data_IF_886422773126
#
_entry.id   IF_886422773126
#
_cell.length_a   1.000
_cell.length_b   1.000
_cell.length_c   1.000
_cell.angle_alpha   90.00
_cell.angle_beta   90.00
_cell.angle_gamma   90.00
#
_symmetry.space_group_name_H-M   'P 1'
#
loop_
_entity.id
_entity.type
_entity.pdbx_description
1 polymer ?
2 polymer ?
3 non-polymer ?
4 water ?
#
# COMPACT_ATOMS: atom_id res chain seq x y z
N UNK A 3 9.41 -17.47 13.64
CA UNK A 3 8.15 -18.15 13.89
C UNK A 3 7.20 -18.09 12.68
N UNK A 4 7.33 -19.05 11.76
CA UNK A 4 6.56 -19.06 10.53
C UNK A 4 5.23 -19.79 10.71
N UNK A 5 4.16 -19.19 10.18
CA UNK A 5 2.84 -19.79 10.29
C UNK A 5 2.79 -21.15 9.57
N UNK A 6 1.99 -22.06 10.11
CA UNK A 6 1.76 -23.41 9.56
C UNK A 6 0.27 -23.51 9.26
N UNK A 7 -0.09 -23.36 7.99
CA UNK A 7 -1.49 -23.29 7.61
C UNK A 7 -2.29 -24.49 8.07
N UNK A 8 -1.64 -25.64 8.29
CA UNK A 8 -2.35 -26.85 8.68
C UNK A 8 -2.91 -26.77 10.09
N UNK A 9 -2.38 -25.87 10.92
CA UNK A 9 -2.84 -25.74 12.29
C UNK A 9 -3.99 -24.77 12.45
N UNK A 10 -4.41 -24.11 11.37
CA UNK A 10 -5.51 -23.16 11.49
C UNK A 10 -6.83 -23.90 11.61
N UNK A 11 -7.75 -23.32 12.37
CA UNK A 11 -9.00 -23.98 12.70
C UNK A 11 -10.17 -23.32 11.98
N UNK A 12 -11.30 -24.01 11.98
CA UNK A 12 -12.54 -23.44 11.50
C UNK A 12 -12.96 -22.28 12.41
N UNK A 13 -13.51 -21.20 11.86
CA UNK A 13 -13.90 -20.07 12.71
C UNK A 13 -15.31 -20.19 13.26
N UNK A 14 -15.85 -21.41 13.25
CA UNK A 14 -17.25 -21.70 13.57
C UNK A 14 -17.87 -20.71 14.54
N UNK A 15 -17.43 -20.74 15.79
CA UNK A 15 -18.04 -19.88 16.79
C UNK A 15 -17.35 -18.60 17.25
N UNK A 16 -16.52 -17.99 16.41
CA UNK A 16 -15.61 -16.94 16.85
C UNK A 16 -15.89 -15.61 16.14
N UNK A 17 -16.08 -15.65 14.82
CA UNK A 17 -16.45 -14.48 14.06
C UNK A 17 -17.67 -14.80 13.21
N UNK A 18 -18.43 -13.76 12.87
CA UNK A 18 -19.53 -13.83 11.92
C UNK A 18 -19.41 -12.70 10.92
N UNK A 19 -19.75 -12.98 9.68
CA UNK A 19 -19.74 -11.97 8.64
C UNK A 19 -20.97 -11.10 8.76
N UNK A 20 -20.85 -9.84 8.32
CA UNK A 20 -21.91 -8.85 8.52
C UNK A 20 -22.32 -8.22 7.19
N UNK A 21 -21.36 -7.69 6.43
CA UNK A 21 -21.64 -7.26 5.05
C UNK A 21 -20.36 -7.34 4.21
N UNK A 22 -20.55 -7.51 2.91
CA UNK A 22 -19.44 -7.58 1.95
C UNK A 22 -19.05 -6.17 1.54
N UNK A 23 -17.75 -5.86 1.66
CA UNK A 23 -17.28 -4.48 1.53
C UNK A 23 -16.20 -4.32 0.47
N UNK A 24 -15.74 -5.43 -0.10
CA UNK A 24 -14.73 -5.36 -1.15
C UNK A 24 -14.59 -6.66 -1.92
N UNK A 25 -14.09 -6.55 -3.14
CA UNK A 25 -13.99 -7.69 -4.03
C UNK A 25 -13.00 -7.38 -5.14
N UNK A 26 -12.13 -8.34 -5.43
CA UNK A 26 -11.14 -8.23 -6.49
C UNK A 26 -10.60 -9.60 -6.81
N UNK A 27 -9.63 -9.64 -7.73
CA UNK A 27 -9.05 -10.92 -8.14
C UNK A 27 -8.34 -11.65 -6.99
N UNK A 28 -8.19 -11.01 -5.83
CA UNK A 28 -7.57 -11.63 -4.66
C UNK A 28 -8.55 -12.44 -3.82
N UNK A 29 -9.81 -12.06 -3.80
CA UNK A 29 -10.82 -12.62 -2.93
C UNK A 29 -11.84 -11.57 -2.54
N UNK A 30 -12.42 -11.74 -1.36
CA UNK A 30 -13.42 -10.84 -0.82
C UNK A 30 -12.93 -10.26 0.49
N UNK A 31 -13.44 -9.08 0.83
CA UNK A 31 -13.27 -8.48 2.15
C UNK A 31 -14.66 -8.25 2.74
N UNK A 32 -14.82 -8.64 4.00
CA UNK A 32 -16.09 -8.51 4.72
C UNK A 32 -15.92 -7.65 5.96
N UNK A 33 -17.00 -6.96 6.34
CA UNK A 33 -17.14 -6.45 7.68
C UNK A 33 -17.60 -7.59 8.59
N UNK A 34 -16.89 -7.78 9.70
CA UNK A 34 -17.24 -8.85 10.61
C UNK A 34 -17.22 -8.39 12.05
N UNK A 35 -17.88 -9.17 12.90
CA UNK A 35 -17.91 -8.92 14.32
C UNK A 35 -17.59 -10.21 15.07
N UNK A 36 -16.75 -10.09 16.11
CA UNK A 36 -16.55 -11.19 17.02
C UNK A 36 -17.86 -11.54 17.72
N UNK A 37 -18.26 -12.81 17.63
CA UNK A 37 -19.58 -13.18 18.13
C UNK A 37 -19.66 -13.07 19.64
N UNK A 38 -18.53 -13.15 20.34
CA UNK A 38 -18.59 -13.14 21.80
C UNK A 38 -18.48 -11.73 22.38
N UNK A 39 -17.64 -10.89 21.78
CA UNK A 39 -17.40 -9.54 22.29
C UNK A 39 -18.09 -8.46 21.49
N UNK A 40 -18.45 -8.74 20.24
CA UNK A 40 -19.04 -7.74 19.38
C UNK A 40 -18.06 -6.81 18.68
N UNK A 41 -16.76 -7.00 18.83
CA UNK A 41 -15.81 -6.07 18.24
C UNK A 41 -15.69 -6.25 16.74
N UNK A 42 -15.38 -5.15 16.08
CA UNK A 42 -15.46 -5.00 14.64
C UNK A 42 -14.15 -5.42 13.99
N UNK A 43 -14.24 -6.16 12.90
CA UNK A 43 -13.06 -6.56 12.16
C UNK A 43 -13.36 -6.60 10.67
N UNK A 44 -12.32 -6.37 9.87
CA UNK A 44 -12.36 -6.78 8.47
C UNK A 44 -11.82 -8.19 8.33
N UNK A 45 -12.45 -8.97 7.43
CA UNK A 45 -12.10 -10.37 7.22
C UNK A 45 -11.89 -10.58 5.72
N UNK A 46 -10.64 -10.84 5.34
CA UNK A 46 -10.31 -11.13 3.95
C UNK A 46 -10.39 -12.64 3.71
N UNK A 47 -11.15 -13.04 2.69
CA UNK A 47 -11.45 -14.44 2.42
C UNK A 47 -10.85 -14.82 1.08
N UNK A 48 -9.94 -15.79 1.08
CA UNK A 48 -9.36 -16.35 -0.13
C UNK A 48 -9.42 -17.87 -0.07
N UNK A 49 -9.68 -18.54 -1.19
CA UNK A 49 -9.64 -19.99 -1.07
C UNK A 49 -8.20 -20.47 -1.17
N UNK A 50 -7.94 -21.60 -0.50
CA UNK A 50 -6.58 -22.08 -0.31
C UNK A 50 -6.10 -22.79 -1.58
N UNK A 51 -4.81 -22.64 -1.86
CA UNK A 51 -4.19 -23.30 -3.00
C UNK A 51 -2.68 -23.27 -2.79
N UNK A 52 -2.03 -24.40 -3.08
CA UNK A 52 -0.57 -24.41 -3.08
C UNK A 52 0.03 -23.33 -3.95
N UNK A 53 -0.70 -22.91 -4.99
CA UNK A 53 -0.13 -22.00 -5.98
C UNK A 53 0.06 -20.59 -5.45
N UNK A 54 -0.74 -20.17 -4.46
CA UNK A 54 -0.59 -18.87 -3.83
C UNK A 54 -0.03 -18.97 -2.42
N UNK A 55 0.65 -20.07 -2.10
CA UNK A 55 1.01 -20.34 -0.71
C UNK A 55 2.13 -19.42 -0.22
N UNK A 56 3.14 -19.17 -1.06
CA UNK A 56 4.29 -18.36 -0.62
C UNK A 56 3.87 -16.95 -0.24
N UNK A 57 3.01 -16.32 -1.04
CA UNK A 57 2.62 -14.95 -0.71
C UNK A 57 1.75 -14.92 0.55
N UNK A 58 0.88 -15.92 0.71
CA UNK A 58 0.04 -15.99 1.90
C UNK A 58 0.89 -16.02 3.16
N UNK A 59 1.89 -16.91 3.19
CA UNK A 59 2.71 -17.03 4.39
C UNK A 59 3.51 -15.75 4.65
N UNK A 60 4.02 -15.13 3.58
CA UNK A 60 4.75 -13.89 3.76
C UNK A 60 3.84 -12.80 4.31
N UNK A 61 2.59 -12.74 3.85
CA UNK A 61 1.67 -11.76 4.42
C UNK A 61 1.49 -11.98 5.92
N UNK A 62 1.19 -13.21 6.31
CA UNK A 62 0.91 -13.50 7.72
C UNK A 62 2.17 -13.32 8.56
N UNK A 63 3.32 -13.82 8.09
CA UNK A 63 4.54 -13.67 8.88
C UNK A 63 4.93 -12.19 9.05
N UNK A 64 4.78 -11.37 7.99
CA UNK A 64 5.06 -9.95 8.13
C UNK A 64 4.08 -9.28 9.09
N UNK A 65 2.80 -9.62 9.00
CA UNK A 65 1.81 -8.97 9.86
C UNK A 65 2.06 -9.30 11.32
N UNK A 66 2.31 -10.59 11.64
CA UNK A 66 2.56 -11.00 13.02
C UNK A 66 3.73 -10.23 13.61
N UNK A 67 4.76 -9.98 12.83
CA UNK A 67 5.93 -9.30 13.36
C UNK A 67 5.72 -7.78 13.50
N UNK A 68 4.99 -7.15 12.57
CA UNK A 68 5.09 -5.71 12.48
C UNK A 68 3.77 -4.95 12.57
N UNK A 69 2.63 -5.64 12.56
CA UNK A 69 1.39 -4.90 12.41
C UNK A 69 0.95 -4.20 13.69
N UNK A 70 1.72 -4.30 14.78
CA UNK A 70 1.36 -3.58 15.99
C UNK A 70 1.63 -2.08 15.87
N UNK A 71 2.37 -1.63 14.87
CA UNK A 71 2.53 -0.18 14.66
C UNK A 71 1.19 0.46 14.30
N UNK A 72 0.98 1.67 14.83
CA UNK A 72 -0.28 2.37 14.62
C UNK A 72 -0.51 2.81 13.16
N UNK A 73 0.52 2.86 12.31
CA UNK A 73 0.27 3.14 10.90
C UNK A 73 0.24 1.87 10.02
N UNK A 74 0.05 0.70 10.61
CA UNK A 74 -0.17 -0.53 9.87
C UNK A 74 -1.44 -1.19 10.40
N UNK A 75 -2.36 -1.56 9.50
CA UNK A 75 -3.59 -2.20 9.95
C UNK A 75 -3.25 -3.48 10.72
N UNK A 76 -3.85 -3.64 11.90
CA UNK A 76 -3.43 -4.70 12.81
C UNK A 76 -4.00 -6.05 12.42
N UNK A 77 -3.16 -7.08 12.52
CA UNK A 77 -3.53 -8.47 12.30
C UNK A 77 -4.01 -9.09 13.61
N UNK A 78 -5.20 -9.69 13.57
CA UNK A 78 -5.77 -10.32 14.76
C UNK A 78 -5.63 -11.84 14.77
N UNK A 79 -5.58 -12.50 13.62
CA UNK A 79 -5.54 -13.94 13.57
C UNK A 79 -6.06 -14.45 12.24
N UNK A 80 -6.08 -15.78 12.12
CA UNK A 80 -6.45 -16.41 10.87
C UNK A 80 -7.20 -17.70 11.15
N UNK A 81 -8.02 -18.11 10.18
CA UNK A 81 -8.79 -19.34 10.23
C UNK A 81 -8.90 -19.93 8.83
N UNK A 82 -9.36 -21.17 8.76
CA UNK A 82 -9.66 -21.81 7.49
C UNK A 82 -11.04 -22.43 7.61
N UNK A 83 -11.99 -21.92 6.83
CA UNK A 83 -13.33 -22.48 6.79
C UNK A 83 -13.29 -23.75 5.97
N UNK A 84 -13.78 -24.85 6.56
CA UNK A 84 -13.68 -26.17 5.96
C UNK A 84 -14.92 -26.49 5.15
N UNK A 85 -14.75 -26.77 3.88
CA UNK A 85 -15.86 -27.03 3.00
C UNK A 85 -15.85 -28.50 2.56
N UNK A 86 -16.97 -29.00 2.03
CA UNK A 86 -17.07 -30.44 1.71
C UNK A 86 -16.21 -30.84 0.53
N UNK A 87 -16.02 -32.16 0.31
CA UNK A 87 -14.96 -32.64 -0.61
C UNK A 87 -14.93 -32.03 -2.00
N UNK A 88 -16.07 -31.69 -2.60
CA UNK A 88 -15.98 -31.06 -3.91
C UNK A 88 -15.54 -29.60 -3.91
N UNK A 89 -15.44 -28.97 -2.75
CA UNK A 89 -15.34 -27.53 -2.66
C UNK A 89 -14.08 -27.09 -1.93
N UNK A 90 -13.41 -26.06 -2.47
CA UNK A 90 -12.21 -25.55 -1.83
C UNK A 90 -12.52 -24.98 -0.45
N UNK A 91 -11.56 -25.11 0.46
CA UNK A 91 -11.60 -24.41 1.73
C UNK A 91 -11.19 -22.94 1.52
N UNK A 92 -11.45 -22.11 2.53
CA UNK A 92 -11.16 -20.68 2.43
C UNK A 92 -10.40 -20.20 3.65
N UNK A 93 -9.33 -19.47 3.42
CA UNK A 93 -8.62 -18.79 4.50
C UNK A 93 -9.32 -17.49 4.84
N UNK A 94 -9.49 -17.25 6.14
CA UNK A 94 -10.02 -15.98 6.64
C UNK A 94 -8.90 -15.26 7.36
N UNK A 95 -8.61 -14.04 6.94
CA UNK A 95 -7.61 -13.19 7.56
C UNK A 95 -8.32 -12.07 8.30
N UNK A 96 -8.18 -12.05 9.63
CA UNK A 96 -8.96 -11.16 10.47
C UNK A 96 -8.09 -9.97 10.85
N UNK A 97 -8.55 -8.77 10.49
CA UNK A 97 -7.78 -7.54 10.56
C UNK A 97 -8.58 -6.41 11.19
N UNK A 98 -7.85 -5.37 11.58
CA UNK A 98 -8.46 -4.14 12.05
C UNK A 98 -9.32 -3.55 10.94
N UNK A 99 -10.54 -3.16 11.28
CA UNK A 99 -11.47 -2.65 10.27
C UNK A 99 -11.15 -1.19 9.94
N UNK A 100 -10.97 -0.91 8.64
CA UNK A 100 -10.67 0.44 8.13
C UNK A 100 -11.88 0.95 7.36
N UNK A 101 -12.81 1.59 8.08
CA UNK A 101 -14.13 1.85 7.53
C UNK A 101 -14.20 2.92 6.45
N UNK A 102 -13.19 3.78 6.32
CA UNK A 102 -13.27 4.80 5.29
C UNK A 102 -12.79 4.32 3.90
N UNK A 103 -12.22 3.13 3.79
CA UNK A 103 -11.75 2.67 2.48
C UNK A 103 -10.37 3.21 2.14
N UNK A 104 -10.02 3.10 0.86
CA UNK A 104 -8.68 3.42 0.41
C UNK A 104 -8.53 4.91 0.01
N UNK A 105 -7.27 5.35 -0.05
CA UNK A 105 -6.97 6.68 -0.59
C UNK A 105 -7.38 6.79 -2.05
N UNK A 106 -7.14 5.73 -2.84
CA UNK A 106 -7.60 5.70 -4.23
C UNK A 106 -9.10 5.98 -4.31
N UNK A 107 -9.89 5.30 -3.49
CA UNK A 107 -11.33 5.56 -3.44
C UNK A 107 -11.64 7.00 -3.03
N UNK A 108 -10.92 7.52 -2.02
CA UNK A 108 -11.19 8.89 -1.59
C UNK A 108 -11.06 9.86 -2.74
N UNK A 109 -10.01 9.68 -3.55
CA UNK A 109 -9.76 10.53 -4.69
C UNK A 109 -10.87 10.39 -5.72
N UNK A 110 -11.27 9.14 -6.00
CA UNK A 110 -12.31 8.91 -7.00
C UNK A 110 -13.59 9.65 -6.65
N UNK A 111 -13.93 9.72 -5.36
CA UNK A 111 -15.19 10.28 -4.91
C UNK A 111 -15.13 11.78 -4.63
N UNK A 112 -14.03 12.46 -4.96
CA UNK A 112 -13.85 13.87 -4.69
C UNK A 112 -14.00 14.69 -5.97
N UNK A 113 -14.65 15.85 -5.85
CA UNK A 113 -14.77 16.80 -6.96
C UNK A 113 -13.40 17.18 -7.52
N UNK A 114 -13.21 16.93 -8.82
CA UNK A 114 -11.94 17.21 -9.49
C UNK A 114 -10.86 16.17 -9.28
N UNK A 115 -11.08 15.20 -8.38
CA UNK A 115 -10.12 14.12 -8.07
C UNK A 115 -8.77 14.68 -7.58
N UNK A 116 -8.84 15.58 -6.60
CA UNK A 116 -7.66 16.26 -6.09
C UNK A 116 -7.90 16.57 -4.62
N UNK A 117 -7.00 16.10 -3.75
CA UNK A 117 -7.15 16.41 -2.35
C UNK A 117 -6.57 17.80 -2.04
N UNK A 118 -7.00 18.38 -0.92
CA UNK A 118 -6.35 19.58 -0.38
C UNK A 118 -4.91 19.24 0.02
N UNK A 119 -3.99 20.19 -0.24
CA UNK A 119 -2.57 19.98 0.04
C UNK A 119 -2.34 19.58 1.50
N UNK A 120 -3.03 20.22 2.44
CA UNK A 120 -2.79 19.89 3.84
C UNK A 120 -3.25 18.47 4.16
N UNK A 121 -4.27 17.96 3.46
CA UNK A 121 -4.65 16.56 3.58
C UNK A 121 -3.54 15.65 3.07
N UNK A 122 -2.95 16.02 1.93
CA UNK A 122 -1.89 15.21 1.33
C UNK A 122 -0.70 15.13 2.27
N UNK A 123 -0.33 16.26 2.87
CA UNK A 123 0.81 16.28 3.78
C UNK A 123 0.57 15.37 4.98
N UNK A 124 -0.64 15.42 5.56
CA UNK A 124 -0.94 14.55 6.68
C UNK A 124 -0.84 13.06 6.29
N UNK A 125 -1.48 12.68 5.17
CA UNK A 125 -1.42 11.28 4.75
C UNK A 125 0.01 10.86 4.46
N UNK A 126 0.77 11.69 3.75
CA UNK A 126 2.15 11.32 3.43
C UNK A 126 2.96 11.13 4.69
N UNK A 127 2.75 11.97 5.71
CA UNK A 127 3.48 11.82 6.95
C UNK A 127 3.16 10.51 7.63
N UNK A 128 1.88 10.12 7.61
CA UNK A 128 1.51 8.87 8.25
C UNK A 128 2.11 7.69 7.50
N UNK A 129 2.12 7.73 6.15
CA UNK A 129 2.74 6.66 5.39
C UNK A 129 4.21 6.53 5.73
N UNK A 130 4.91 7.67 5.82
CA UNK A 130 6.34 7.66 6.11
C UNK A 130 6.63 7.07 7.49
N UNK A 131 5.80 7.38 8.48
CA UNK A 131 5.96 6.76 9.80
C UNK A 131 5.89 5.22 9.69
N UNK A 132 4.91 4.71 8.94
CA UNK A 132 4.86 3.28 8.70
C UNK A 132 6.11 2.75 8.00
N UNK A 133 6.53 3.43 6.93
CA UNK A 133 7.74 3.03 6.22
C UNK A 133 8.95 3.07 7.14
N UNK A 134 9.01 4.06 8.02
CA UNK A 134 10.15 4.19 8.93
C UNK A 134 10.25 2.97 9.84
N UNK A 135 9.14 2.60 10.47
CA UNK A 135 9.05 1.35 11.24
C UNK A 135 9.56 0.16 10.41
N UNK A 136 9.04 0.00 9.19
CA UNK A 136 9.42 -1.14 8.36
C UNK A 136 10.89 -1.09 7.98
N UNK A 137 11.37 0.05 7.47
CA UNK A 137 12.75 0.13 7.03
C UNK A 137 13.73 -0.12 8.19
N UNK A 138 13.41 0.37 9.39
CA UNK A 138 14.31 0.11 10.50
C UNK A 138 14.35 -1.36 10.87
N UNK A 139 13.36 -2.14 10.45
CA UNK A 139 13.36 -3.57 10.71
C UNK A 139 13.80 -4.40 9.50
N UNK A 140 14.50 -3.77 8.55
CA UNK A 140 15.03 -4.43 7.36
C UNK A 140 13.91 -4.98 6.48
N UNK A 141 12.79 -4.28 6.43
CA UNK A 141 11.67 -4.65 5.56
C UNK A 141 11.57 -3.65 4.43
N UNK A 142 11.33 -4.15 3.23
CA UNK A 142 10.95 -3.33 2.07
C UNK A 142 9.51 -3.68 1.71
N UNK A 143 8.64 -2.66 1.61
CA UNK A 143 7.23 -2.93 1.31
C UNK A 143 7.05 -3.47 -0.10
N UNK A 144 7.56 -2.73 -1.09
CA UNK A 144 7.62 -3.05 -2.52
C UNK A 144 6.30 -2.85 -3.26
N UNK A 145 5.21 -2.46 -2.62
CA UNK A 145 3.99 -2.14 -3.38
C UNK A 145 3.24 -0.96 -2.79
N UNK A 146 3.96 0.15 -2.57
CA UNK A 146 3.32 1.35 -2.04
C UNK A 146 2.51 2.05 -3.13
N UNK A 147 1.23 2.31 -2.85
CA UNK A 147 0.34 2.99 -3.77
C UNK A 147 -0.95 3.30 -3.02
N UNK A 148 -1.76 4.17 -3.61
CA UNK A 148 -2.97 4.63 -2.94
C UNK A 148 -3.95 3.52 -2.62
N UNK A 149 -3.97 2.46 -3.43
CA UNK A 149 -4.84 1.33 -3.16
C UNK A 149 -4.45 0.58 -1.88
N UNK A 150 -3.20 0.71 -1.41
CA UNK A 150 -2.71 0.02 -0.21
C UNK A 150 -2.55 0.95 1.00
N UNK A 151 -3.17 2.12 0.96
CA UNK A 151 -3.26 3.04 2.09
C UNK A 151 -4.75 3.20 2.41
N UNK A 152 -5.18 2.71 3.57
CA UNK A 152 -6.57 2.78 4.00
C UNK A 152 -6.75 3.84 5.09
N UNK A 153 -8.01 4.23 5.28
CA UNK A 153 -8.39 5.21 6.27
C UNK A 153 -9.48 4.65 7.16
N UNK A 154 -9.37 4.90 8.48
CA UNK A 154 -10.43 4.53 9.41
C UNK A 154 -11.52 5.60 9.39
N UNK A 155 -12.63 5.30 10.06
CA UNK A 155 -13.70 6.28 10.11
C UNK A 155 -13.30 7.52 10.90
N UNK A 156 -12.12 7.53 11.53
CA UNK A 156 -11.61 8.70 12.25
C UNK A 156 -10.38 9.28 11.57
N UNK A 157 -10.18 8.95 10.30
CA UNK A 157 -9.13 9.52 9.47
C UNK A 157 -7.73 9.18 9.98
N UNK A 158 -7.60 8.01 10.63
CA UNK A 158 -6.30 7.40 10.82
C UNK A 158 -5.88 6.66 9.56
N UNK A 159 -4.56 6.54 9.37
CA UNK A 159 -3.96 6.07 8.12
C UNK A 159 -3.24 4.76 8.40
N UNK A 160 -3.47 3.74 7.55
CA UNK A 160 -2.94 2.39 7.79
C UNK A 160 -2.45 1.74 6.50
N UNK A 161 -1.24 1.21 6.52
CA UNK A 161 -0.71 0.48 5.38
C UNK A 161 -1.19 -0.97 5.39
N UNK A 162 -1.47 -1.49 4.18
CA UNK A 162 -1.90 -2.88 4.01
C UNK A 162 -1.13 -3.51 2.86
N UNK A 163 -1.30 -4.83 2.73
CA UNK A 163 -0.86 -5.70 1.63
C UNK A 163 0.63 -6.04 1.66
N UNK A 164 1.00 -7.04 2.47
CA UNK A 164 2.39 -7.40 2.68
C UNK A 164 2.81 -8.65 1.91
N UNK A 165 2.04 -9.06 0.90
CA UNK A 165 2.27 -10.36 0.27
C UNK A 165 3.54 -10.46 -0.56
N UNK A 166 4.00 -9.35 -1.15
CA UNK A 166 5.25 -9.33 -1.91
C UNK A 166 6.34 -8.51 -1.19
N UNK A 167 6.22 -8.27 0.11
CA UNK A 167 7.25 -7.52 0.82
C UNK A 167 8.51 -8.35 1.00
N UNK A 168 9.64 -7.67 1.20
CA UNK A 168 10.94 -8.33 1.35
C UNK A 168 11.45 -8.18 2.78
N UNK A 169 11.92 -9.29 3.38
CA UNK A 169 12.58 -9.25 4.67
C UNK A 169 14.07 -9.52 4.47
N UNK A 170 14.89 -8.49 4.66
CA UNK A 170 16.33 -8.66 4.55
C UNK A 170 16.89 -9.17 5.89
N UNK A 171 18.14 -9.62 5.87
CA UNK A 171 18.79 -10.02 7.10
C UNK A 171 19.97 -9.14 7.50
N UNK A 172 20.44 -8.27 6.63
CA UNK A 172 21.48 -7.32 7.01
C UNK A 172 21.05 -5.93 6.61
N UNK A 173 21.57 -4.93 7.31
CA UNK A 173 21.19 -3.53 7.10
C UNK A 173 21.50 -3.06 5.68
N UNK A 174 22.69 -3.37 5.21
CA UNK A 174 23.17 -2.91 3.91
C UNK A 174 22.64 -3.77 2.75
N UNK A 175 22.05 -4.93 3.07
CA UNK A 175 21.57 -5.89 2.09
C UNK A 175 20.72 -5.32 0.99
N UNK A 176 20.64 -6.01 -0.15
CA UNK A 176 19.92 -5.51 -1.31
C UNK A 176 19.14 -6.65 -1.96
N UNK A 177 18.19 -6.29 -2.82
CA UNK A 177 17.32 -7.25 -3.48
C UNK A 177 17.30 -7.01 -4.98
N UNK A 178 16.82 -8.01 -5.72
CA UNK A 178 16.73 -7.86 -7.18
C UNK A 178 15.49 -8.49 -7.82
N UNK A 179 14.48 -8.82 -7.03
CA UNK A 179 13.29 -9.47 -7.59
C UNK A 179 12.44 -8.41 -8.31
N UNK A 180 12.13 -8.68 -9.59
CA UNK A 180 11.36 -7.77 -10.43
C UNK A 180 9.89 -7.85 -10.05
N UNK A 181 9.43 -6.93 -9.20
CA UNK A 181 8.10 -7.03 -8.60
C UNK A 181 7.58 -5.64 -8.27
N UNK A 182 6.26 -5.48 -8.33
CA UNK A 182 5.63 -4.22 -8.05
C UNK A 182 4.41 -4.00 -8.95
N UNK A 183 3.88 -2.77 -8.89
CA UNK A 183 2.79 -2.31 -9.77
C UNK A 183 3.35 -1.26 -10.73
N UNK A 184 3.27 -1.46 -12.07
CA UNK A 184 4.08 -0.66 -13.01
C UNK A 184 4.18 0.85 -12.77
N UNK A 185 3.06 1.59 -12.71
CA UNK A 185 3.15 3.05 -12.67
C UNK A 185 3.85 3.58 -11.41
N UNK A 186 3.89 2.79 -10.33
CA UNK A 186 4.49 3.24 -9.09
C UNK A 186 5.91 2.72 -8.91
N UNK A 187 6.43 1.93 -9.83
CA UNK A 187 7.74 1.29 -9.64
C UNK A 187 8.89 2.27 -9.90
N UNK A 188 9.92 2.14 -9.07
CA UNK A 188 11.14 2.92 -9.08
C UNK A 188 12.02 2.51 -10.25
N UNK A 189 12.75 3.45 -10.86
CA UNK A 189 13.59 3.08 -12.02
C UNK A 189 14.58 1.96 -11.74
N UNK A 190 15.09 1.87 -10.51
CA UNK A 190 16.07 0.83 -10.21
C UNK A 190 15.43 -0.53 -9.97
N UNK A 191 14.13 -0.58 -9.68
CA UNK A 191 13.43 -1.86 -9.66
C UNK A 191 13.09 -2.30 -11.08
N UNK A 192 12.61 -1.38 -11.91
CA UNK A 192 12.32 -1.72 -13.31
C UNK A 192 13.55 -2.27 -14.00
N UNK A 193 14.72 -1.74 -13.66
CA UNK A 193 15.95 -2.14 -14.33
C UNK A 193 16.25 -3.62 -14.15
N UNK A 194 15.68 -4.27 -13.14
CA UNK A 194 15.97 -5.68 -12.88
C UNK A 194 15.36 -6.61 -13.92
N UNK A 195 14.44 -6.13 -14.76
CA UNK A 195 13.88 -6.99 -15.79
C UNK A 195 14.93 -7.38 -16.82
N UNK A 196 15.68 -6.40 -17.34
CA UNK A 196 16.64 -6.64 -18.41
C UNK A 196 18.08 -6.71 -17.93
N UNK A 197 18.33 -6.45 -16.65
CA UNK A 197 19.68 -6.32 -16.11
C UNK A 197 19.84 -7.27 -14.93
N UNK A 198 20.38 -8.48 -15.17
CA UNK A 198 20.46 -9.48 -14.08
C UNK A 198 21.44 -9.11 -12.98
N UNK A 199 22.12 -7.96 -13.07
CA UNK A 199 23.02 -7.51 -12.03
C UNK A 199 22.40 -6.47 -11.11
N UNK A 200 21.35 -5.79 -11.57
CA UNK A 200 20.80 -4.65 -10.85
C UNK A 200 20.33 -5.04 -9.46
N UNK A 201 20.32 -4.07 -8.55
CA UNK A 201 19.83 -4.25 -7.19
C UNK A 201 19.12 -2.98 -6.77
N UNK A 202 18.27 -3.11 -5.76
CA UNK A 202 17.64 -1.97 -5.13
C UNK A 202 17.56 -2.23 -3.64
N UNK A 203 17.15 -1.19 -2.89
CA UNK A 203 16.94 -1.34 -1.46
C UNK A 203 15.71 -0.57 -1.03
N UNK A 204 15.69 -0.14 0.23
CA UNK A 204 14.50 0.47 0.79
C UNK A 204 14.10 1.78 0.13
N UNK A 205 15.03 2.46 -0.56
CA UNK A 205 14.70 3.74 -1.17
C UNK A 205 13.70 3.61 -2.32
N UNK A 206 13.47 2.40 -2.83
CA UNK A 206 12.44 2.21 -3.84
C UNK A 206 11.04 2.46 -3.29
N UNK A 207 10.82 2.19 -2.00
CA UNK A 207 9.56 2.57 -1.36
C UNK A 207 9.37 4.08 -1.37
N UNK A 208 10.47 4.86 -1.31
CA UNK A 208 10.32 6.30 -1.25
C UNK A 208 9.97 6.89 -2.61
N UNK A 209 10.48 6.29 -3.70
CA UNK A 209 9.96 6.63 -5.02
C UNK A 209 8.45 6.40 -5.10
N UNK A 210 7.99 5.23 -4.70
CA UNK A 210 6.56 4.94 -4.79
C UNK A 210 5.74 5.92 -3.95
N UNK A 211 6.27 6.34 -2.80
CA UNK A 211 5.55 7.35 -2.02
C UNK A 211 5.41 8.66 -2.80
N UNK A 212 6.48 9.08 -3.48
CA UNK A 212 6.38 10.24 -4.36
C UNK A 212 5.30 10.11 -5.40
N UNK A 213 5.20 8.93 -6.05
CA UNK A 213 4.16 8.76 -7.06
C UNK A 213 2.79 8.81 -6.42
N UNK A 214 2.66 8.32 -5.18
CA UNK A 214 1.38 8.31 -4.50
C UNK A 214 0.93 9.72 -4.11
N UNK A 215 1.89 10.58 -3.75
CA UNK A 215 1.57 11.99 -3.51
C UNK A 215 1.03 12.65 -4.78
N UNK A 216 1.64 12.37 -5.94
CA UNK A 216 1.14 12.89 -7.21
C UNK A 216 -0.25 12.34 -7.50
N UNK A 217 -0.47 11.06 -7.19
CA UNK A 217 -1.79 10.46 -7.31
C UNK A 217 -2.84 11.25 -6.53
N UNK A 218 -2.49 11.68 -5.31
CA UNK A 218 -3.41 12.43 -4.47
C UNK A 218 -3.64 13.83 -5.03
N UNK A 219 -2.60 14.43 -5.61
CA UNK A 219 -2.71 15.80 -6.09
C UNK A 219 -3.48 15.86 -7.40
N UNK A 220 -3.28 14.88 -8.28
CA UNK A 220 -3.75 14.99 -9.66
C UNK A 220 -4.71 13.88 -10.10
N UNK A 221 -5.00 12.88 -9.24
CA UNK A 221 -6.05 11.91 -9.52
C UNK A 221 -5.57 10.61 -10.13
N UNK A 222 -4.30 10.53 -10.49
CA UNK A 222 -3.72 9.37 -11.17
C UNK A 222 -2.20 9.51 -11.10
N UNK A 223 -1.47 8.41 -11.23
CA UNK A 223 -0.01 8.50 -11.33
C UNK A 223 0.40 9.07 -12.67
N UNK A 224 1.65 9.51 -12.82
CA UNK A 224 2.12 9.99 -14.12
C UNK A 224 1.99 8.87 -15.15
N UNK A 225 1.89 9.27 -16.43
CA UNK A 225 1.81 8.36 -17.57
C UNK A 225 0.58 7.45 -17.56
N UNK A 226 -0.49 7.83 -16.84
CA UNK A 226 -1.69 7.01 -16.72
C UNK A 226 -2.43 6.82 -18.05
N UNK A 227 -2.08 7.57 -19.11
CA UNK A 227 -2.67 7.32 -20.42
C UNK A 227 -1.80 6.47 -21.33
N UNK A 228 -0.60 6.10 -20.89
CA UNK A 228 0.25 5.16 -21.60
C UNK A 228 -0.15 3.74 -21.23
N UNK A 229 -0.04 2.83 -22.20
CA UNK A 229 -0.13 1.42 -21.85
C UNK A 229 0.98 1.06 -20.86
N UNK A 230 0.71 0.14 -19.91
CA UNK A 230 1.74 -0.24 -18.93
C UNK A 230 3.10 -0.59 -19.53
N UNK A 231 3.12 -1.27 -20.68
CA UNK A 231 4.40 -1.60 -21.32
C UNK A 231 5.15 -0.35 -21.75
N UNK A 232 4.44 0.72 -22.12
CA UNK A 232 5.15 1.93 -22.50
C UNK A 232 5.55 2.74 -21.27
N UNK A 233 4.71 2.75 -20.24
CA UNK A 233 5.13 3.37 -18.99
C UNK A 233 6.43 2.76 -18.49
N UNK A 234 6.57 1.44 -18.55
CA UNK A 234 7.78 0.79 -18.06
C UNK A 234 8.99 1.13 -18.92
N UNK A 235 8.80 1.40 -20.21
CA UNK A 235 9.88 1.94 -21.02
C UNK A 235 10.24 3.38 -20.62
N UNK A 236 9.26 4.18 -20.22
CA UNK A 236 9.49 5.60 -20.09
C UNK A 236 9.96 6.03 -18.69
N UNK A 237 9.58 5.29 -17.64
CA UNK A 237 9.99 5.69 -16.28
C UNK A 237 11.50 5.80 -16.13
N UNK A 238 12.31 4.85 -16.61
CA UNK A 238 13.77 5.00 -16.46
C UNK A 238 14.39 6.04 -17.38
N UNK A 239 13.67 6.51 -18.40
CA UNK A 239 14.26 7.38 -19.42
C UNK A 239 13.80 8.83 -19.33
N UNK A 240 12.52 9.07 -19.11
CA UNK A 240 11.98 10.40 -18.83
C UNK A 240 12.72 11.06 -17.67
N UNK A 241 12.75 12.39 -17.62
CA UNK A 241 13.16 13.06 -16.38
C UNK A 241 12.14 12.79 -15.28
N UNK A 242 12.57 12.99 -14.05
CA UNK A 242 11.72 12.69 -12.90
C UNK A 242 10.40 13.44 -13.01
N UNK A 243 9.28 12.83 -12.60
CA UNK A 243 7.98 13.48 -12.73
C UNK A 243 7.82 14.70 -11.82
N UNK A 244 7.02 15.67 -12.28
CA UNK A 244 6.77 16.91 -11.54
C UNK A 244 5.26 17.18 -11.52
N UNK A 245 4.82 17.93 -10.50
CA UNK A 245 3.44 18.38 -10.41
C UNK A 245 3.14 19.34 -11.56
N UNK A 246 1.98 19.14 -12.21
CA UNK A 246 1.63 19.98 -13.37
C UNK A 246 1.38 21.43 -12.97
N UNK A 247 0.65 21.66 -11.88
CA UNK A 247 0.17 23.00 -11.54
C UNK A 247 1.18 23.77 -10.70
N UNK A 248 1.34 25.05 -11.03
CA UNK A 248 2.18 25.94 -10.23
C UNK A 248 1.46 26.47 -9.00
N UNK A 249 0.20 26.09 -8.79
CA UNK A 249 -0.53 26.56 -7.62
C UNK A 249 -0.09 25.86 -6.33
N UNK A 250 0.53 24.68 -6.43
CA UNK A 250 1.00 23.99 -5.23
C UNK A 250 2.12 24.79 -4.57
N UNK A 251 2.26 24.62 -3.25
CA UNK A 251 3.27 25.37 -2.52
C UNK A 251 4.67 24.93 -2.95
N UNK A 252 5.65 25.82 -2.77
CA UNK A 252 7.03 25.47 -3.04
C UNK A 252 7.49 24.33 -2.14
N UNK A 253 6.94 24.28 -0.93
CA UNK A 253 7.17 23.16 -0.01
C UNK A 253 6.76 21.83 -0.62
N UNK A 254 5.53 21.76 -1.15
CA UNK A 254 5.07 20.51 -1.75
C UNK A 254 5.92 20.14 -2.95
N UNK A 255 6.19 21.11 -3.82
CA UNK A 255 7.03 20.86 -4.99
C UNK A 255 8.40 20.34 -4.57
N UNK A 256 8.97 20.94 -3.53
CA UNK A 256 10.28 20.51 -3.04
C UNK A 256 10.24 19.06 -2.53
N UNK A 257 9.15 18.67 -1.85
CA UNK A 257 9.02 17.31 -1.33
C UNK A 257 8.94 16.28 -2.45
N UNK A 258 8.18 16.58 -3.51
CA UNK A 258 8.09 15.69 -4.68
C UNK A 258 9.45 15.56 -5.33
N UNK A 259 10.22 16.64 -5.35
CA UNK A 259 11.58 16.62 -5.88
C UNK A 259 12.48 15.69 -5.10
N UNK A 260 12.30 15.65 -3.78
CA UNK A 260 13.14 14.79 -2.94
C UNK A 260 12.79 13.31 -3.09
N UNK A 261 11.49 12.97 -3.12
CA UNK A 261 11.11 11.57 -3.34
C UNK A 261 11.56 11.08 -4.70
N UNK A 262 11.33 11.85 -5.75
CA UNK A 262 11.53 11.34 -7.12
C UNK A 262 12.89 11.72 -7.70
N UNK A 263 13.96 11.41 -6.97
CA UNK A 263 15.30 11.50 -7.52
C UNK A 263 15.57 10.17 -8.22
N UNK A 264 15.92 10.23 -9.50
CA UNK A 264 16.01 8.99 -10.27
C UNK A 264 17.21 8.15 -9.84
N UNK A 265 18.38 8.77 -9.72
CA UNK A 265 19.54 8.10 -9.16
C UNK A 265 19.31 7.76 -7.70
N UNK A 266 19.12 6.46 -7.39
CA UNK A 266 18.65 6.07 -6.07
C UNK A 266 19.73 6.21 -4.99
N UNK A 267 21.00 6.16 -5.36
CA UNK A 267 22.01 6.39 -4.34
C UNK A 267 22.03 7.84 -3.88
N UNK A 268 21.49 8.75 -4.70
CA UNK A 268 21.39 10.16 -4.33
C UNK A 268 20.01 10.53 -3.83
N UNK A 269 19.08 9.59 -3.83
CA UNK A 269 17.77 9.81 -3.22
C UNK A 269 17.93 9.83 -1.71
N UNK A 270 17.31 10.79 -1.00
CA UNK A 270 17.47 10.82 0.45
C UNK A 270 16.79 9.63 1.12
N UNK A 271 17.33 9.24 2.28
CA UNK A 271 16.82 8.12 3.05
C UNK A 271 15.56 8.52 3.82
N UNK A 272 14.89 7.51 4.39
CA UNK A 272 13.62 7.76 5.06
C UNK A 272 13.74 8.81 6.16
N UNK A 273 14.80 8.74 6.97
CA UNK A 273 14.95 9.67 8.08
C UNK A 273 15.08 11.11 7.58
N UNK A 274 15.95 11.33 6.58
CA UNK A 274 16.08 12.65 5.99
C UNK A 274 14.74 13.14 5.44
N UNK A 275 13.99 12.26 4.76
CA UNK A 275 12.69 12.65 4.21
C UNK A 275 11.73 13.07 5.32
N UNK A 276 11.76 12.36 6.45
CA UNK A 276 10.93 12.73 7.60
C UNK A 276 11.16 14.18 8.05
N UNK A 277 12.35 14.73 7.83
CA UNK A 277 12.62 16.09 8.30
C UNK A 277 12.29 17.16 7.27
N UNK A 278 11.84 16.78 6.07
CA UNK A 278 11.48 17.78 5.08
C UNK A 278 10.38 18.67 5.62
N UNK A 279 10.44 19.99 5.37
CA UNK A 279 9.41 20.90 5.92
C UNK A 279 7.98 20.50 5.57
N UNK A 280 7.77 19.96 4.38
CA UNK A 280 6.42 19.52 4.00
C UNK A 280 5.86 18.50 5.00
N UNK A 281 6.72 17.65 5.56
CA UNK A 281 6.30 16.58 6.45
C UNK A 281 6.42 16.99 7.91
N UNK A 282 7.51 17.69 8.23
CA UNK A 282 7.87 17.99 9.62
C UNK A 282 6.96 19.02 10.26
N UNK A 283 6.43 19.97 9.48
CA UNK A 283 5.75 21.16 10.00
C UNK A 283 4.24 21.05 9.73
N UNK A 284 3.50 20.53 10.71
CA UNK A 284 2.06 20.36 10.60
C UNK A 284 1.39 20.72 11.93
N UNK A 285 1.41 22.00 12.31
CA UNK A 285 0.89 22.38 13.63
C UNK A 285 -0.63 22.34 13.75
N UNK A 286 -1.35 22.11 12.65
CA UNK A 286 -2.80 22.07 12.66
C UNK A 286 -3.33 20.67 12.40
N UNK A 287 -2.67 19.66 12.97
CA UNK A 287 -3.05 18.27 12.75
C UNK A 287 -4.48 18.02 13.20
N UNK A 288 -4.86 18.58 14.35
CA UNK A 288 -6.20 18.34 14.89
C UNK A 288 -7.27 18.81 13.92
N UNK A 289 -7.13 20.03 13.39
CA UNK A 289 -8.12 20.55 12.44
C UNK A 289 -8.15 19.72 11.17
N UNK A 290 -6.98 19.36 10.65
CA UNK A 290 -6.89 18.61 9.40
C UNK A 290 -7.60 17.26 9.50
N UNK A 291 -7.44 16.55 10.62
CA UNK A 291 -8.08 15.24 10.72
C UNK A 291 -9.59 15.37 10.77
N UNK A 292 -10.09 16.43 11.40
CA UNK A 292 -11.53 16.67 11.44
C UNK A 292 -12.07 16.92 10.03
N UNK A 293 -11.36 17.75 9.25
CA UNK A 293 -11.82 18.07 7.90
C UNK A 293 -11.82 16.83 7.02
N UNK A 294 -10.77 16.00 7.14
CA UNK A 294 -10.72 14.75 6.40
C UNK A 294 -11.90 13.84 6.76
N UNK A 295 -12.14 13.65 8.06
CA UNK A 295 -13.28 12.82 8.47
C UNK A 295 -14.58 13.37 7.90
N UNK A 296 -14.80 14.68 7.99
CA UNK A 296 -16.04 15.24 7.46
C UNK A 296 -16.12 15.10 5.94
N UNK A 297 -15.01 15.29 5.24
CA UNK A 297 -15.02 15.09 3.79
C UNK A 297 -15.33 13.65 3.43
N UNK A 298 -14.73 12.69 4.14
CA UNK A 298 -15.01 11.27 3.93
C UNK A 298 -16.52 11.01 4.04
N UNK A 299 -17.14 11.50 5.12
CA UNK A 299 -18.56 11.28 5.32
C UNK A 299 -19.41 12.03 4.30
N UNK A 300 -18.96 13.20 3.84
CA UNK A 300 -19.71 13.92 2.82
C UNK A 300 -19.83 13.10 1.55
N UNK A 301 -18.78 12.34 1.21
CA UNK A 301 -18.62 11.70 -0.08
C UNK A 301 -19.43 10.40 -0.23
N UNK A 302 -20.14 9.96 0.79
CA UNK A 302 -21.02 8.81 0.62
C UNK A 302 -22.42 9.24 0.17
CA UNK B 1 -4.24 -0.98 -18.20
C UNK B 1 -4.36 -1.70 -16.85
N UNK B 2 -5.56 -1.47 -16.31
CA UNK B 2 -5.98 -2.04 -15.02
C UNK B 2 -5.49 -3.49 -14.81
N UNK B 3 -5.88 -4.38 -15.73
CA UNK B 3 -5.68 -5.82 -15.65
C UNK B 3 -4.44 -6.37 -16.33
N UNK B 4 -3.58 -5.53 -16.89
CA UNK B 4 -2.47 -6.03 -17.69
C UNK B 4 -1.37 -6.58 -16.80
N UNK B 5 -0.97 -7.83 -17.06
CA UNK B 5 0.08 -8.51 -16.29
C UNK B 5 1.30 -8.71 -17.18
N UNK B 6 2.46 -8.27 -16.70
CA UNK B 6 3.73 -8.44 -17.41
C UNK B 6 4.65 -9.23 -16.49
N UNK B 7 5.01 -10.45 -16.93
CA UNK B 7 5.86 -11.36 -16.19
C UNK B 7 5.45 -11.50 -14.73
N UNK B 8 6.32 -11.12 -13.81
CA UNK B 8 6.06 -11.35 -12.38
C UNK B 8 5.40 -10.16 -11.69
N UNK B 9 5.09 -9.09 -12.39
CA UNK B 9 4.55 -7.89 -11.76
C UNK B 9 3.09 -8.10 -11.34
N UNK B 10 2.63 -7.23 -10.46
CA UNK B 10 1.21 -7.21 -10.10
C UNK B 10 0.39 -6.79 -11.31
N UNK B 11 -1.04 -6.80 -11.46
CA UNK B 11 -1.84 -6.03 -12.33
C UNK B 11 -1.46 -4.55 -12.49
N UNK B 12 -1.54 -4.03 -13.72
CA UNK B 12 -1.21 -2.70 -14.02
C UNK B 12 -1.67 -1.65 -13.05
N UNK B 13 -2.93 -1.72 -12.60
CA UNK B 13 -3.38 -0.92 -11.49
C UNK B 13 -3.86 0.50 -11.77
N UNK B 14 -3.50 0.88 -12.99
CA UNK B 14 -3.68 2.22 -13.57
C UNK B 14 -3.82 2.24 -15.02
N UNK B 15 -3.92 1.20 -15.83
CA UNK B 15 -4.01 1.50 -17.17
C UNK B 15 -4.12 0.49 -18.30
N UNK B 16 -4.01 1.04 -19.53
CA UNK B 16 -4.05 0.36 -20.67
C UNK B 16 -3.96 1.14 -21.91
N UNK B 17 -4.12 0.77 -23.19
CA UNK B 17 -3.97 1.89 -24.10
C UNK B 17 -4.11 1.63 -25.60
C UNK B 18 -3.62 2.56 -27.82
X LIG C 1 -9.52 -3.49 6.93
X LIG C 1 -8.03 -3.41 6.61
X LIG C 1 -7.46 -4.70 6.04
X LIG C 1 -8.14 -5.11 4.74
X LIG C 1 -10.36 -2.61 6.21
X LIG C 1 -7.60 -6.35 4.34
X LIG D 1 -0.36 3.41 -25.82
X LIG D 1 -0.40 4.61 -26.75
X LIG D 1 -1.27 5.72 -26.16
X LIG D 1 -0.68 7.11 -26.47
X LIG D 1 0.74 3.58 -24.98
X LIG D 1 -1.49 8.12 -25.91
X LIG E 1 -3.17 24.23 -4.81
X LIG E 1 -4.37 23.46 -5.36
X LIG E 1 -4.05 22.74 -6.67
X LIG E 1 -5.17 23.01 -7.68
X LIG E 1 -3.59 25.51 -4.43
X LIG E 1 -5.15 22.01 -8.67
X LIG F 1 -4.22 -4.06 -8.85
X LIG F 1 -4.91 -4.31 -10.19
X LIG F 1 -5.20 -5.81 -10.36
X LIG F 1 -6.36 -6.08 -11.32
X LIG F 1 -2.83 -4.27 -8.99
X LIG F 1 -6.86 -7.36 -11.03
X LIG G 1 -7.04 -4.75 -19.40
X LIG G 1 -7.45 -3.94 -18.18
X LIG G 1 -8.85 -4.29 -17.68
X LIG G 1 -8.98 -4.96 -16.31
X LIG G 1 -5.76 -5.30 -19.19
X LIG G 1 -9.27 -6.36 -16.38
#
# INVERSE_FOLDING_TARGET
GPDEIDLSALRDPAGIFELVELVGNGTYGQVYKGRHVKTGQLAAIKVMDVTGDEEEEIKQEINMLKKYSHHRNIATYYGAFIKKNPPGMDDQLWLVMEFCGAGSVTDLIKNTKGNTLKEEWIAYICREILRGLSHLHQHKVIHRDIKGQNVLLTENAEVKLVDFGVSAQLDRTVGRRNTFIGTPYWMAPEVIACDENPDATYDFKSDLWSLGITAIEMAEGAPPLCDMHPMRALFLIPRNPAPRLKSKKWSKKFQSFIESCLVKNHSQRPATEQLMKHPFIRDQPNERQVRIQLKDHIDRTKKKRG
XWGFIYKTLKXXGXXXXX
BU1 C1 C2 C3 C4 O5 O6
BU1 C1 C2 C3 C4 O5 O6
BU1 C1 C2 C3 C4 O5 O6
BU1 C1 C2 C3 C4 O5 O6
BU1 C1 C2 C3 C4 O5 O6
#
